data_IF_058350492815
#
_entry.id   IF_058350492815
#
_cell.length_a   1.000
_cell.length_b   1.000
_cell.length_c   1.000
_cell.angle_alpha   90.00
_cell.angle_beta   90.00
_cell.angle_gamma   90.00
#
_symmetry.space_group_name_H-M   'P 1'
#
loop_
_entity.id
_entity.type
_entity.pdbx_description
1 polymer ?
#
# COMPACT_ATOMS: atom_id res chain seq x y z
N UNK A 1 1.79 -11.88 -16.76
CA UNK A 1 0.72 -10.22 -16.08
C UNK A 1 0.01 -11.07 -15.24
N UNK A 2 0.47 -10.80 -14.24
CA UNK A 2 -0.08 -11.85 -12.57
C UNK A 2 -1.60 -11.43 -12.50
N UNK A 3 -2.92 -12.23 -12.51
CA UNK A 3 -4.24 -11.61 -12.31
C UNK A 3 -3.96 -11.37 -10.89
N UNK A 4 -4.22 -10.34 -10.42
CA UNK A 4 -4.30 -9.73 -8.60
C UNK A 4 -5.96 -10.77 -8.50
N UNK A 5 -5.83 -11.70 -7.48
CA UNK A 5 -7.11 -12.20 -6.85
C UNK A 5 -8.05 -10.98 -6.52
N UNK A 6 -9.11 -11.16 -6.95
CA UNK A 6 -10.08 -10.53 -6.43
C UNK A 6 -10.46 -11.07 -5.07
N UNK A 7 -11.02 -9.83 -4.19
CA UNK A 7 -11.09 -10.26 -3.04
C UNK A 7 -12.78 -9.87 -2.63
N UNK A 8 -13.73 -9.59 -3.47
CA UNK A 8 -15.12 -9.71 -4.00
C UNK A 8 -15.67 -10.91 -3.51
N UNK A 9 -15.48 -12.13 -3.85
CA UNK A 9 -16.13 -13.15 -4.10
C UNK A 9 -15.82 -14.08 -2.20
N UNK A 10 -15.47 -13.42 -1.56
CA UNK A 10 -14.80 -14.24 -0.09
C UNK A 10 -15.85 -14.11 0.77
N UNK A 11 -16.67 -15.04 1.47
CA UNK A 11 -17.07 -14.99 2.98
C UNK A 11 -17.29 -13.69 4.23
N UNK A 12 -16.12 -13.39 3.74
CA UNK A 12 -15.56 -12.11 4.75
C UNK A 12 -14.81 -11.16 3.79
N UNK A 13 -15.12 -9.99 4.23
CA UNK A 13 -14.88 -8.94 3.63
C UNK A 13 -13.69 -8.46 3.52
N UNK A 14 -12.73 -9.17 2.67
CA UNK A 14 -11.51 -8.64 2.72
C UNK A 14 -10.86 -7.12 2.05
N UNK A 15 -11.96 -6.88 1.26
CA UNK A 15 -11.22 -5.05 0.52
C UNK A 15 -11.55 -4.12 1.89
N UNK A 16 -12.71 -4.28 2.83
CA UNK A 16 -12.21 -3.58 4.07
C UNK A 16 -11.09 -3.83 4.97
N UNK A 17 -10.38 -4.87 5.00
CA UNK A 17 -8.87 -5.27 5.31
C UNK A 17 -7.96 -4.26 4.53
N UNK A 18 -8.17 -4.77 3.26
CA UNK A 18 -7.23 -3.78 2.44
C UNK A 18 -6.70 -2.35 2.85
N UNK A 19 -8.41 -1.92 2.70
CA UNK A 19 -8.65 -0.52 2.61
C UNK A 19 -8.06 0.15 4.23
N UNK A 20 -8.90 -0.63 5.09
CA UNK A 20 -7.53 -0.32 6.53
C UNK A 20 -6.33 -0.17 6.41
N UNK A 21 -5.75 -0.94 6.37
CA UNK A 21 -3.99 -1.05 6.03
C UNK A 21 -3.55 0.17 5.22
N UNK A 22 -4.81 0.36 4.33
CA UNK A 22 -4.13 1.30 3.14
C UNK A 22 -4.31 2.84 3.98
N UNK A 23 -5.28 3.01 4.50
CA UNK A 23 -5.76 4.22 5.31
C UNK A 23 -4.67 4.29 6.35
N UNK A 24 -4.05 3.55 6.83
CA UNK A 24 -2.88 3.76 7.92
C UNK A 24 -1.90 4.09 7.92
N UNK A 25 -1.24 3.33 6.45
CA UNK A 25 -0.09 3.48 6.28
C UNK A 25 -0.23 4.73 5.79
N UNK A 26 -1.04 5.37 4.85
CA UNK A 26 -1.18 6.43 4.24
C UNK A 26 -0.87 8.10 5.62
N UNK A 27 -1.56 7.34 6.59
CA UNK A 27 -1.70 8.13 8.01
C UNK A 27 -0.58 8.22 8.47
N UNK A 28 0.37 7.43 8.83
CA UNK A 28 1.79 7.32 9.17
C UNK A 28 2.61 8.09 8.26
N UNK A 29 2.06 8.34 7.01
CA UNK A 29 3.06 8.66 5.60
C UNK A 29 2.86 10.44 6.08
N UNK A 30 1.05 10.50 5.92
CA UNK A 30 1.15 12.24 6.46
C UNK A 30 1.66 12.44 7.57
N UNK A 31 1.82 11.75 8.63
CA UNK A 31 2.52 12.76 9.86
C UNK A 31 3.93 12.89 9.70
N UNK A 32 4.90 11.99 8.55
CA UNK A 32 5.79 13.11 8.30
C UNK A 32 5.61 14.02 7.64
N UNK A 33 6.32 15.40 8.46
CA UNK A 33 6.19 16.38 6.67
C UNK A 33 7.73 16.65 6.12
N UNK A 34 7.20 16.93 5.27
CA UNK A 34 8.54 17.29 4.05
C UNK A 34 8.52 16.13 3.63
N UNK A 35 9.75 16.19 2.38
CA UNK A 35 10.03 15.27 1.31
C UNK A 35 10.36 14.14 2.21
N UNK A 36 9.94 12.79 1.56
CA UNK A 36 10.58 11.58 2.33
C UNK A 36 10.50 11.01 1.25
N UNK A 37 12.08 9.96 1.75
CA UNK A 37 12.38 8.94 0.85
C UNK A 37 11.88 7.34 1.99
N UNK A 38 11.03 6.75 0.35
CA UNK A 38 10.82 5.07 1.27
C UNK A 38 11.49 4.29 1.07
N UNK A 39 12.56 3.68 1.83
CA UNK A 39 12.91 2.55 1.77
C UNK A 39 12.43 1.04 2.22
N UNK A 40 12.00 0.38 1.34
CA UNK A 40 11.27 -0.80 1.71
C UNK A 40 12.52 -2.16 1.58
N UNK A 41 12.45 -2.66 2.45
CA UNK A 41 12.89 -4.44 2.39
C UNK A 41 12.32 -5.12 0.87
N UNK A 42 13.20 -5.65 0.12
CA UNK A 42 12.95 -5.94 -1.26
C UNK A 42 11.81 -7.63 -1.26
N UNK A 43 12.27 -7.77 0.04
CA UNK A 43 11.41 -9.10 0.28
C UNK A 43 9.34 -8.67 0.48
N UNK A 44 9.47 -7.28 1.07
CA UNK A 44 8.34 -6.51 1.23
C UNK A 44 7.79 -5.59 -0.22
N UNK A 45 8.16 -5.42 -0.84
CA UNK A 45 7.98 -4.69 -2.12
C UNK A 45 6.77 -5.25 -2.29
N UNK A 46 6.76 -6.77 -2.70
CA UNK A 46 5.51 -7.31 -3.49
C UNK A 46 4.55 -7.42 -2.79
N UNK A 47 4.72 -7.74 -1.27
CA UNK A 47 3.33 -7.42 -0.27
C UNK A 47 3.08 -6.36 -0.63
N UNK A 48 3.48 -4.99 -0.25
CA UNK A 48 2.89 -3.77 -0.17
C UNK A 48 1.99 -3.53 -1.63
N UNK A 49 2.67 -4.12 -2.75
CA UNK A 49 2.09 -3.64 -4.05
C UNK A 49 0.60 -4.32 -3.86
N UNK A 50 0.06 -5.26 -3.41
CA UNK A 50 -1.36 -5.96 -2.90
C UNK A 50 -1.96 -5.15 -2.13
N UNK A 51 -1.54 -4.37 -1.46
CA UNK A 51 -2.24 -2.77 -0.38
C UNK A 51 -2.31 -1.80 -0.54
N UNK A 52 -1.22 -1.00 -1.26
CA UNK A 52 -1.12 0.38 -1.82
C UNK A 52 -0.68 0.16 -3.00
N UNK A 53 -1.54 0.91 -4.19
CA UNK A 53 -0.62 1.19 -5.82
C UNK A 53 0.47 2.37 -5.43
N UNK A 54 1.56 1.46 -6.25
CA UNK A 54 2.84 2.59 -6.00
C UNK A 54 2.35 3.90 -6.68
N UNK A 55 1.88 4.51 -7.45
CA UNK A 55 1.21 5.35 -8.21
C UNK A 55 0.28 6.08 -6.75
N UNK A 56 -0.44 5.93 -5.94
CA UNK A 56 -0.71 6.28 -5.04
C UNK A 56 0.53 6.61 -3.50
N UNK A 57 1.62 5.33 -3.17
CA UNK A 57 2.19 5.61 -2.93
C UNK A 57 3.27 7.02 -2.95
N UNK A 58 3.43 7.42 -4.33
CA UNK A 58 4.42 8.21 -5.18
C UNK A 58 3.88 9.53 -5.03
N UNK A 59 2.59 10.04 -4.32
CA UNK A 59 2.39 11.11 -4.40
C UNK A 59 2.39 11.72 -3.05
N UNK A 60 3.07 10.40 -2.32
CA UNK A 60 3.46 11.06 -0.30
C UNK A 60 4.67 10.51 -0.22
N UNK A 61 5.50 9.49 -0.95
CA UNK A 61 6.92 9.74 -1.08
C UNK A 61 7.18 9.42 -2.11
N UNK A 62 9.00 9.74 -2.41
CA UNK A 62 9.63 10.17 -3.10
C UNK A 62 10.09 8.72 -3.12
N UNK A 63 10.05 8.13 -4.54
CA UNK A 63 11.05 6.29 -4.68
C UNK A 63 12.48 6.95 -5.33
N UNK A 64 13.76 5.96 -4.24
CA UNK A 64 14.93 6.24 -5.02
C UNK A 64 14.76 5.51 -6.61
#
# INVERSE_FOLDING_TARGET
MAQIPNLDNAPINLTSIREQSQKELINILKNVRGKKCLVIDPKLGDSLSLIIQTSILKSYVMFP
#
